data_IF_268527302312
#
_entry.id   IF_268527302312
#
_cell.length_a   1.000
_cell.length_b   1.000
_cell.length_c   1.000
_cell.angle_alpha   90.00
_cell.angle_beta   90.00
_cell.angle_gamma   90.00
#
_symmetry.space_group_name_H-M   'P 1'
#
loop_
_entity.id
_entity.type
_entity.pdbx_description
1 polymer ?
#
# COMPACT_ATOMS: atom_id res chain seq x y z
N UNK A 1 10.44 5.76 20.41
CA UNK A 1 10.93 4.60 20.23
C UNK A 1 11.38 3.69 21.79
N UNK A 2 10.82 2.65 21.76
CA UNK A 2 12.09 2.02 22.96
C UNK A 2 12.47 0.98 23.10
N UNK A 3 13.33 0.76 23.03
CA UNK A 3 14.56 -0.61 22.69
C UNK A 3 13.54 -1.92 23.01
N UNK A 4 13.19 -3.08 22.13
CA UNK A 4 12.87 -4.25 23.02
C UNK A 4 13.84 -5.48 22.00
N UNK A 5 13.82 -6.77 22.18
CA UNK A 5 14.40 -7.71 21.87
C UNK A 5 14.43 -8.19 20.90
N UNK A 6 13.34 -7.46 19.98
CA UNK A 6 12.74 -7.60 18.29
C UNK A 6 12.95 -6.34 17.74
N UNK A 7 13.18 -5.22 18.30
CA UNK A 7 13.27 -3.91 17.73
C UNK A 7 14.60 -3.14 18.70
N UNK A 8 15.71 -3.07 18.53
CA UNK A 8 16.87 -1.86 18.95
C UNK A 8 17.64 -1.58 17.91
N UNK A 9 18.59 -0.29 17.97
CA UNK A 9 19.72 -0.50 17.42
C UNK A 9 20.40 -1.32 16.70
N UNK A 10 20.84 -2.35 17.51
CA UNK A 10 21.35 -3.31 16.82
C UNK A 10 20.88 -4.60 16.35
N UNK A 11 19.93 -4.34 15.84
CA UNK A 11 19.22 -5.55 15.10
C UNK A 11 19.39 -5.65 13.59
N UNK A 12 19.94 -6.90 13.05
CA UNK A 12 20.66 -6.74 12.03
C UNK A 12 19.70 -6.17 10.97
N UNK A 13 20.65 -5.61 9.89
CA UNK A 13 19.86 -5.08 8.88
C UNK A 13 20.30 -4.18 8.06
N UNK A 14 20.64 -5.18 6.36
CA UNK A 14 21.75 -4.24 5.78
C UNK A 14 20.58 -4.37 4.38
N UNK A 15 20.99 -3.88 3.33
CA UNK A 15 20.40 -3.72 2.11
C UNK A 15 20.91 -4.87 0.95
N UNK A 16 20.15 -5.93 0.03
CA UNK A 16 20.91 -6.58 -0.81
C UNK A 16 21.32 -5.71 -1.44
N UNK A 17 22.21 -6.68 -2.43
CA UNK A 17 23.31 -5.70 -3.55
C UNK A 17 22.53 -5.06 -4.31
N UNK A 18 21.66 -6.39 -4.87
CA UNK A 18 20.24 -5.12 -5.96
C UNK A 18 19.78 -4.30 -5.12
N UNK A 19 19.40 -4.23 -3.85
CA UNK A 19 18.59 -2.93 -3.37
C UNK A 19 19.56 -2.07 -3.37
N UNK A 20 20.86 -1.57 -3.25
CA UNK A 20 21.84 -0.91 -3.10
C UNK A 20 22.08 -0.21 -4.42
N UNK A 21 21.91 -0.89 -5.86
CA UNK A 21 21.62 -0.59 -6.94
C UNK A 21 20.51 0.33 -7.20
N UNK A 22 19.70 -0.01 -6.40
CA UNK A 22 18.20 0.79 -6.88
C UNK A 22 18.13 1.68 -6.25
N UNK A 23 19.16 2.16 -4.96
CA UNK A 23 19.04 3.61 -4.38
C UNK A 23 19.91 4.26 -4.69
N UNK A 24 21.40 3.61 -5.44
CA UNK A 24 21.96 4.52 -6.37
C UNK A 24 21.12 5.46 -7.57
N UNK A 25 20.29 4.30 -7.84
CA UNK A 25 19.35 4.86 -9.07
C UNK A 25 18.37 5.98 -8.69
N UNK A 26 17.20 5.65 -7.56
CA UNK A 26 16.64 6.72 -6.66
C UNK A 26 17.53 8.10 -6.65
N UNK A 27 18.54 7.70 -5.92
CA UNK A 27 19.30 9.27 -5.42
C UNK A 27 19.89 9.62 -7.32
N UNK A 28 20.19 9.24 -8.14
CA UNK A 28 20.31 9.89 -9.11
C UNK A 28 19.29 10.38 -9.55
N UNK A 29 18.10 10.40 -9.50
CA UNK A 29 16.60 10.80 -9.77
C UNK A 29 16.90 12.58 -9.46
N UNK A 30 17.62 12.95 -8.17
CA UNK A 30 17.42 14.03 -7.17
C UNK A 30 18.95 14.80 -8.24
N UNK A 31 18.67 15.87 -7.77
CA UNK A 31 20.01 17.22 -8.49
C UNK A 31 21.10 16.99 -6.58
N UNK A 32 22.69 17.19 -7.61
CA UNK A 32 23.34 16.85 -6.46
C UNK A 32 23.09 17.60 -5.34
N UNK A 33 23.95 17.42 -4.17
CA UNK A 33 23.61 18.26 -2.89
C UNK A 33 22.43 18.01 -2.06
N UNK A 34 21.06 17.33 -3.02
CA UNK A 34 19.96 16.98 -2.13
C UNK A 34 19.53 15.60 -2.22
N UNK A 35 20.61 14.63 -1.64
CA UNK A 35 20.17 13.37 -1.72
C UNK A 35 19.43 12.87 -0.76
N UNK A 36 18.80 13.95 0.60
CA UNK A 36 17.53 13.96 1.58
C UNK A 36 16.38 13.30 0.68
N UNK A 37 16.25 14.36 -0.47
CA UNK A 37 15.04 13.83 -1.29
C UNK A 37 14.93 12.23 -1.74
N UNK A 38 15.81 11.30 -1.74
CA UNK A 38 15.62 10.51 -1.54
C UNK A 38 14.70 9.50 -0.29
N UNK A 39 14.86 10.07 0.37
CA UNK A 39 14.47 9.68 1.64
C UNK A 39 13.39 8.76 1.83
N UNK A 40 12.45 9.24 1.67
CA UNK A 40 11.10 8.94 1.21
C UNK A 40 10.95 7.27 0.27
N UNK A 41 11.79 7.28 -0.60
CA UNK A 41 12.33 6.49 -2.08
C UNK A 41 12.32 4.82 -1.04
N UNK A 42 13.94 5.22 -0.50
CA UNK A 42 14.96 4.90 0.28
C UNK A 42 13.94 3.82 1.64
N UNK A 43 13.12 4.77 1.91
CA UNK A 43 12.42 3.94 3.73
C UNK A 43 11.20 3.09 2.57
N UNK A 44 10.60 3.70 2.29
CA UNK A 44 9.80 2.38 0.96
C UNK A 44 10.52 1.23 0.74
N UNK A 45 12.03 1.22 -0.18
CA UNK A 45 12.70 0.00 -0.33
C UNK A 45 12.74 -0.57 0.76
N UNK A 46 13.48 -0.68 1.95
CA UNK A 46 14.04 -1.00 3.08
C UNK A 46 12.53 -1.91 3.38
N UNK A 47 11.39 -0.94 3.24
CA UNK A 47 10.14 -1.79 4.29
C UNK A 47 9.83 -2.65 3.53
N UNK A 48 10.10 -2.63 1.89
CA UNK A 48 9.72 -3.64 0.99
C UNK A 48 10.24 -4.95 1.09
N UNK A 49 12.00 -4.58 1.75
CA UNK A 49 12.95 -5.69 1.66
C UNK A 49 12.63 -6.67 3.27
N UNK A 50 12.22 -5.62 4.20
CA UNK A 50 11.65 -6.65 5.13
C UNK A 50 10.67 -6.85 6.14
N UNK A 51 9.69 -6.01 5.28
CA UNK A 51 7.76 -6.09 5.52
C UNK A 51 7.65 -5.01 6.58
N UNK A 52 8.67 -4.45 7.03
CA UNK A 52 8.14 -3.86 7.93
C UNK A 52 9.62 -2.60 8.77
N UNK A 53 10.03 -1.62 8.97
CA UNK A 53 11.23 -0.95 9.42
C UNK A 53 11.52 -0.42 10.80
N UNK A 54 12.42 -1.51 11.37
CA UNK A 54 13.17 -1.66 12.08
C UNK A 54 14.21 -0.55 12.50
N UNK A 55 14.39 0.41 13.77
CA UNK A 55 15.49 1.18 13.77
C UNK A 55 16.65 1.62 13.07
N UNK A 56 16.81 0.24 13.03
CA UNK A 56 18.11 0.03 11.99
C UNK A 56 18.22 -0.04 10.78
N UNK A 57 17.03 -0.03 10.48
CA UNK A 57 16.51 0.26 9.09
C UNK A 57 16.57 1.81 8.54
N UNK A 58 16.03 2.14 9.85
CA UNK A 58 16.05 4.25 9.30
C UNK A 58 17.63 4.32 9.82
N UNK A 59 18.26 4.05 10.35
CA UNK A 59 19.59 4.27 10.62
C UNK A 59 20.22 4.18 9.86
N UNK A 60 20.48 2.73 9.21
CA UNK A 60 20.88 2.73 7.66
C UNK A 60 20.31 3.38 6.80
N UNK A 61 18.70 3.87 6.65
CA UNK A 61 19.30 4.70 5.36
C UNK A 61 19.09 5.99 5.87
N UNK A 62 19.55 6.45 7.03
CA UNK A 62 20.45 7.95 7.70
C UNK A 62 21.93 7.97 6.95
N UNK A 63 22.15 6.78 7.35
CA UNK A 63 23.78 6.25 6.97
C UNK A 63 23.95 6.78 5.15
N UNK A 64 22.99 6.46 4.62
CA UNK A 64 23.47 6.13 3.07
C UNK A 64 22.88 6.98 2.44
N UNK A 65 22.08 8.21 3.08
CA UNK A 65 21.80 9.45 2.74
C UNK A 65 22.69 10.51 3.46
N UNK A 66 23.61 10.25 4.02
CA UNK A 66 24.29 11.30 4.97
C UNK A 66 23.39 12.14 5.63
N UNK A 67 22.57 11.84 6.52
CA UNK A 67 21.98 12.82 7.12
C UNK A 67 21.23 12.28 8.12
N UNK A 68 21.35 13.00 9.29
CA UNK A 68 20.76 12.97 10.47
C UNK A 68 19.02 12.37 11.15
N UNK A 69 19.77 11.03 11.71
CA UNK A 69 18.88 10.26 11.99
C UNK A 69 17.49 10.79 12.32
N UNK A 70 17.50 11.71 13.11
CA UNK A 70 15.90 12.34 13.78
C UNK A 70 15.31 12.75 12.55
N UNK A 71 15.39 12.77 11.27
CA UNK A 71 15.07 13.36 10.13
C UNK A 71 14.22 12.17 9.12
N UNK A 72 14.98 11.19 9.59
CA UNK A 72 14.94 9.58 9.14
C UNK A 72 13.56 9.23 9.82
N UNK A 73 13.48 9.39 11.50
CA UNK A 73 12.16 9.10 12.28
C UNK A 73 11.55 9.64 12.22
N UNK A 74 11.30 11.42 11.91
CA UNK A 74 10.23 12.58 11.63
C UNK A 74 9.31 11.47 10.36
N UNK A 75 10.06 11.32 9.10
CA UNK A 75 9.39 10.78 7.87
C UNK A 75 8.74 9.45 8.30
N UNK A 76 9.50 8.25 9.07
CA UNK A 76 8.65 7.03 9.11
C UNK A 76 7.75 7.33 10.06
N UNK A 77 7.52 8.55 11.28
CA UNK A 77 6.65 8.65 12.03
C UNK A 77 5.33 9.37 11.66
N UNK A 78 5.70 10.17 10.12
CA UNK A 78 4.41 10.80 10.07
C UNK A 78 3.61 10.66 8.67
N UNK A 79 4.65 9.64 7.95
CA UNK A 79 3.62 8.96 7.46
C UNK A 79 3.08 7.64 6.67
N UNK A 80 1.95 7.57 7.38
CA UNK A 80 1.11 5.94 7.74
C UNK A 80 1.69 5.04 7.03
N UNK A 81 2.33 5.04 5.77
CA UNK A 81 2.52 3.38 5.00
C UNK A 81 3.84 2.76 6.12
N UNK A 82 4.63 3.68 6.29
CA UNK A 82 5.94 2.59 7.19
C UNK A 82 5.11 2.48 8.29
N UNK A 83 5.11 0.89 8.09
CA UNK A 83 4.72 -0.06 9.49
C UNK A 83 5.88 0.09 10.53
N UNK A 84 6.24 1.04 11.33
CA UNK A 84 6.73 0.62 12.67
C UNK A 84 6.87 -0.55 13.31
N UNK A 85 6.45 -1.43 13.66
CA UNK A 85 5.56 -2.53 13.93
C UNK A 85 5.56 -3.83 13.21
N UNK A 86 6.07 -4.95 13.45
CA UNK A 86 5.82 -6.13 12.51
C UNK A 86 4.71 -6.32 12.05
N UNK A 87 4.20 -6.31 10.69
CA UNK A 87 2.96 -6.63 10.14
C UNK A 87 2.95 -8.12 9.95
N UNK A 88 1.70 -8.61 9.60
CA UNK A 88 1.29 -9.77 8.71
C UNK A 88 1.82 -9.98 7.33
N UNK A 89 2.40 -10.98 6.50
CA UNK A 89 2.62 -11.00 5.01
C UNK A 89 1.28 -10.09 4.34
N UNK A 90 0.25 -10.27 4.52
CA UNK A 90 -0.91 -9.32 4.19
C UNK A 90 -1.17 -7.96 5.00
N UNK A 91 -0.76 -7.25 4.89
CA UNK A 91 -1.52 -5.91 5.41
C UNK A 91 -2.91 -5.69 4.60
N UNK A 92 -4.08 -5.68 5.33
CA UNK A 92 -5.71 -5.16 4.70
C UNK A 92 -5.88 -3.91 5.38
N UNK A 93 -5.95 -3.24 4.57
CA UNK A 93 -6.27 -1.72 4.59
C UNK A 93 -7.61 -1.78 4.02
N UNK A 94 -8.97 -1.78 5.22
CA UNK A 94 -10.27 -1.44 4.90
C UNK A 94 -10.49 -0.03 4.72
N UNK A 95 -11.36 0.50 3.37
CA UNK A 95 -11.31 2.31 3.77
C UNK A 95 -12.50 2.22 4.18
N UNK A 96 -12.77 3.02 5.09
CA UNK A 96 -14.24 3.16 6.35
C UNK A 96 -14.28 5.14 6.00
N UNK A 97 -14.32 5.31 5.23
CA UNK A 97 -14.69 7.01 4.84
C UNK A 97 -15.65 7.24 4.22
N UNK A 98 -16.64 8.46 4.23
CA UNK A 98 -17.76 8.71 3.90
C UNK A 98 -18.07 7.89 2.76
N UNK A 99 -17.57 8.34 1.44
CA UNK A 99 -17.81 7.37 0.17
C UNK A 99 -18.38 5.65 0.18
N UNK A 100 -17.64 5.14 0.69
CA UNK A 100 -17.33 3.48 0.95
C UNK A 100 -18.43 3.17 2.25
N UNK A 101 -18.31 4.26 3.36
CA UNK A 101 -19.44 3.59 4.39
C UNK A 101 -20.96 3.79 3.69
N UNK A 102 -21.02 4.58 3.32
CA UNK A 102 -22.26 4.87 2.38
C UNK A 102 -23.05 3.86 1.06
N UNK A 103 -21.85 3.15 0.98
CA UNK A 103 -21.67 1.58 0.09
C UNK A 103 -21.55 0.42 1.04
N UNK A 104 -21.64 0.73 2.47
CA UNK A 104 -21.86 0.00 3.41
C UNK A 104 -20.10 -1.21 3.74
N UNK A 105 -19.08 -0.20 3.75
CA UNK A 105 -17.96 -0.88 4.09
C UNK A 105 -17.55 -1.34 5.22
N UNK A 106 -18.91 -1.29 6.57
CA UNK A 106 -18.70 -1.89 7.42
C UNK A 106 -19.25 -3.22 7.45
N UNK A 107 -19.95 -3.62 6.64
CA UNK A 107 -20.26 -5.16 6.40
C UNK A 107 -18.90 -6.12 5.81
N UNK A 108 -18.47 -5.05 5.31
CA UNK A 108 -16.43 -5.63 4.61
C UNK A 108 -16.04 -5.82 6.29
N UNK A 109 -15.27 -5.03 6.27
CA UNK A 109 -15.09 -4.68 7.82
C UNK A 109 -15.60 -6.24 8.74
N UNK A 110 -16.98 -6.03 8.84
CA UNK A 110 -17.24 -7.18 9.97
C UNK A 110 -16.73 -8.59 9.40
N UNK A 111 -17.40 -8.64 8.09
CA UNK A 111 -16.57 -9.95 7.87
C UNK A 111 -15.77 -10.69 7.55
N UNK A 112 -14.73 -9.45 7.19
CA UNK A 112 -13.28 -9.67 7.48
C UNK A 112 -12.54 -10.03 9.20
N UNK A 113 -13.08 -9.38 9.57
CA UNK A 113 -13.07 -9.75 11.47
C UNK A 113 -14.09 -10.75 11.83
N UNK A 114 -14.76 -11.46 11.46
CA UNK A 114 -15.70 -12.77 11.44
C UNK A 114 -14.68 -13.93 11.37
N UNK A 115 -14.09 -13.45 9.43
CA UNK A 115 -13.80 -14.88 9.07
C UNK A 115 -12.28 -14.91 9.60
N UNK A 116 -11.23 -13.96 10.21
CA UNK A 116 -9.81 -14.29 10.78
C UNK A 116 -9.66 -14.12 12.04
N UNK A 117 -11.17 -13.89 12.82
CA UNK A 117 -10.85 -13.94 14.09
C UNK A 117 -10.06 -13.26 15.02
N UNK A 118 -10.69 -11.56 14.14
CA UNK A 118 -9.04 -10.49 14.77
C UNK A 118 -10.18 -8.89 14.81
N UNK A 119 -9.45 -8.50 15.88
CA UNK A 119 -10.11 -6.85 15.61
C UNK A 119 -9.21 -5.79 14.87
N UNK A 120 -9.63 -4.96 14.06
CA UNK A 120 -8.61 -3.95 14.17
C UNK A 120 -7.82 -3.36 14.74
N UNK A 121 -6.07 -2.89 13.70
CA UNK A 121 -5.27 -3.24 14.44
C UNK A 121 -4.35 -4.58 14.99
N UNK A 122 -5.02 -6.15 15.33
CA UNK A 122 -4.85 -6.96 15.59
C UNK A 122 -3.54 -7.81 13.94
N UNK A 123 -3.26 -8.93 14.70
CA UNK A 123 -1.94 -9.71 13.37
C UNK A 123 -2.39 -10.84 13.89
N UNK A 124 -2.89 -12.04 13.28
CA UNK A 124 -3.59 -12.93 13.14
C UNK A 124 -2.58 -13.81 13.63
N UNK A 125 -2.37 -14.84 14.35
CA UNK A 125 -1.26 -15.91 15.32
C UNK A 125 -0.11 -16.51 14.65
N UNK A 126 -0.91 -16.77 12.75
CA UNK A 126 -0.28 -17.19 12.01
C UNK A 126 0.88 -16.32 11.31
N UNK A 127 0.76 -14.95 11.74
CA UNK A 127 1.38 -13.85 11.22
C UNK A 127 1.53 -13.48 9.89
N UNK A 128 0.10 -14.28 9.17
CA UNK A 128 -0.59 -14.07 7.70
C UNK A 128 -1.29 -12.39 7.24
N UNK A 129 -1.73 -12.36 8.54
CA UNK A 129 -2.89 -11.26 7.99
C UNK A 129 -3.03 -9.49 9.13
N UNK A 130 -2.56 -9.02 8.94
CA UNK A 130 -2.73 -7.73 9.64
C UNK A 130 -4.03 -6.98 8.93
N UNK A 131 -5.17 -6.77 9.92
CA UNK A 131 -6.21 -5.69 9.71
C UNK A 131 -6.15 -4.12 10.56
N UNK A 132 -6.36 -3.68 9.56
CA UNK A 132 -6.17 -1.84 9.58
C UNK A 132 -7.73 -1.34 8.99
N UNK A 133 -7.72 -0.32 9.47
CA UNK A 133 -8.89 0.62 9.39
C UNK A 133 -7.93 1.92 8.56
N UNK A 134 -8.07 2.69 7.85
CA UNK A 134 -7.55 3.55 6.39
C UNK A 134 -8.59 3.99 6.48
N UNK A 135 -8.20 5.69 5.85
CA UNK A 135 -8.51 6.50 5.57
C UNK A 135 -9.10 6.56 3.66
N UNK A 136 -9.54 7.88 2.90
CA UNK A 136 -10.30 7.64 1.55
C UNK A 136 -8.59 6.99 1.00
N UNK A 137 -8.80 5.82 0.06
CA UNK A 137 -7.74 5.23 -0.59
C UNK A 137 -7.84 5.55 -2.04
N UNK A 138 -8.88 6.70 -2.48
CA UNK A 138 -8.99 7.50 -3.86
C UNK A 138 -9.84 6.03 -5.20
N UNK A 139 -10.71 5.59 -4.27
CA UNK A 139 -10.99 4.43 -5.51
C UNK A 139 -12.76 4.75 -5.07
N UNK A 140 -13.23 5.78 -4.85
CA UNK A 140 -14.22 6.45 -4.31
C UNK A 140 -15.50 5.73 -5.70
N UNK A 141 -15.58 5.91 -7.00
CA UNK A 141 -16.89 5.22 -7.67
C UNK A 141 -16.69 3.80 -7.70
N UNK A 142 -15.48 2.83 -6.76
CA UNK A 142 -15.44 1.35 -6.66
C UNK A 142 -15.60 1.07 -5.46
N UNK A 143 -16.39 1.55 -4.89
CA UNK A 143 -16.62 1.27 -3.20
C UNK A 143 -17.65 0.21 -3.11
N UNK A 144 -17.68 -0.56 -1.87
CA UNK A 144 -16.52 -0.70 -1.24
C UNK A 144 -15.76 -1.53 -1.18
N UNK A 145 -14.22 -0.87 -1.04
CA UNK A 145 -12.77 -1.20 -1.45
C UNK A 145 -12.28 -1.49 -0.46
N UNK A 146 -11.33 -2.50 -0.36
CA UNK A 146 -10.16 -2.76 0.49
C UNK A 146 -8.56 -2.42 -0.42
N UNK A 147 -7.67 -2.47 0.54
CA UNK A 147 -6.35 -2.28 0.10
C UNK A 147 -5.72 -4.02 0.48
N UNK A 148 -4.61 -4.82 0.11
CA UNK A 148 -4.34 -5.44 0.76
C UNK A 148 -2.66 -5.40 -0.23
N UNK A 149 -1.47 -5.40 0.30
CA UNK A 149 -0.58 -4.80 0.16
C UNK A 149 -0.28 -3.46 -0.97
N UNK A 150 0.26 -4.20 -2.50
CA UNK A 150 -0.47 -3.03 -3.34
C UNK A 150 -1.64 -3.15 -3.90
N UNK A 151 -2.28 -3.88 -3.96
CA UNK A 151 -3.71 -4.66 -4.68
C UNK A 151 -4.61 -4.04 -4.04
N UNK A 152 -6.02 -3.59 -4.94
CA UNK A 152 -6.59 -2.87 -4.38
C UNK A 152 -8.20 -4.26 -5.18
N UNK A 153 -8.81 -4.24 -4.25
CA UNK A 153 -10.14 -4.63 -4.18
C UNK A 153 -10.91 -4.21 -4.59
N UNK A 154 -11.93 -4.37 -5.08
CA UNK A 154 -13.16 -3.03 -5.18
C UNK A 154 -14.45 -3.74 -5.43
N UNK A 155 -15.87 -3.06 -5.58
CA UNK A 155 -16.84 -3.20 -5.79
C UNK A 155 -17.10 -4.41 -4.67
N UNK A 156 -17.00 -4.71 -3.89
CA UNK A 156 -16.67 -5.86 -2.84
C UNK A 156 -17.93 -5.81 -2.10
N UNK A 157 -18.46 -7.36 -2.33
CA UNK A 157 -19.43 -7.81 -1.15
C UNK A 157 -18.85 -8.53 -0.14
N UNK A 158 -19.64 -9.30 1.11
CA UNK A 158 -19.19 -9.94 1.99
C UNK A 158 -18.83 -11.24 1.77
N UNK A 159 -19.11 -11.88 0.55
CA UNK A 159 -18.82 -13.48 0.41
C UNK A 159 -17.62 -13.04 -0.78
N UNK A 160 -17.49 -11.36 -1.65
CA UNK A 160 -16.32 -11.73 -2.52
C UNK A 160 -14.66 -11.20 -1.49
N UNK A 161 -15.10 -10.72 -0.35
CA UNK A 161 -13.81 -10.56 0.70
C UNK A 161 -13.52 -11.87 1.23
N UNK A 162 -14.59 -12.57 1.73
CA UNK A 162 -14.27 -13.96 2.19
C UNK A 162 -13.26 -15.24 1.23
N UNK A 163 -14.12 -14.87 -0.26
CA UNK A 163 -13.11 -15.52 -0.87
C UNK A 163 -11.66 -14.74 -1.36
N UNK A 164 -11.66 -14.07 -1.27
CA UNK A 164 -10.43 -13.37 -1.57
C UNK A 164 -9.40 -13.64 -0.70
N UNK A 165 -9.59 -13.78 0.96
CA UNK A 165 -9.45 -14.43 2.34
C UNK A 165 -8.65 -15.62 2.07
N UNK A 166 -9.67 -16.70 1.20
CA UNK A 166 -9.37 -18.18 1.14
C UNK A 166 -8.33 -18.34 0.48
N UNK A 167 -8.56 -17.70 -0.97
CA UNK A 167 -7.60 -17.40 -2.34
C UNK A 167 -5.67 -17.34 -1.79
N UNK A 168 -6.04 -16.29 -0.78
CA UNK A 168 -4.72 -15.72 -0.05
C UNK A 168 -4.18 -16.87 0.79
N UNK A 169 -4.63 -17.52 1.53
CA UNK A 169 -5.05 -18.43 2.57
C UNK A 169 -4.16 -19.63 1.80
N UNK A 170 -4.92 -19.88 0.66
CA UNK A 170 -4.24 -20.97 -0.49
C UNK A 170 -3.38 -20.10 -1.36
N UNK A 171 -2.30 -19.59 -0.72
CA UNK A 171 -1.14 -18.70 -1.69
C UNK A 171 -0.99 -18.32 -3.30
N UNK A 172 -2.36 -18.07 -3.62
CA UNK A 172 -2.90 -17.19 -4.89
C UNK A 172 -2.90 -15.79 -4.53
N UNK A 173 -2.95 -15.56 -5.49
CA UNK A 173 -2.63 -13.76 -5.86
C UNK A 173 -4.22 -13.61 -6.49
N UNK A 174 -5.13 -13.06 -5.88
CA UNK A 174 -6.31 -12.84 -6.34
C UNK A 174 -6.36 -11.58 -7.05
N UNK A 175 -6.82 -11.86 -8.35
CA UNK A 175 -7.32 -10.48 -9.22
C UNK A 175 -7.13 -9.33 -8.99
N UNK A 176 -6.12 -7.95 -9.07
CA UNK A 176 -6.78 -7.03 -8.08
C UNK A 176 -7.56 -6.08 -9.30
N UNK A 177 -8.53 -5.43 -8.85
CA UNK A 177 -9.64 -4.53 -9.61
C UNK A 177 -11.22 -4.71 -8.99
N UNK A 178 -12.08 -4.39 -9.49
CA UNK A 178 -13.47 -4.66 -9.45
C UNK A 178 -14.34 -5.97 -9.12
N UNK A 179 -14.54 -6.29 -8.29
CA UNK A 179 -15.30 -8.26 -8.17
C UNK A 179 -17.24 -7.92 -9.00
N UNK A 180 -17.12 -6.16 -8.84
CA UNK A 180 -18.60 -6.33 -9.77
C UNK A 180 -18.55 -7.04 -11.56
N UNK A 181 -19.62 -6.62 -12.39
CA UNK A 181 -19.37 -7.02 -13.90
C UNK A 181 -18.59 -6.30 -14.28
N UNK A 182 -17.97 -5.07 -14.06
CA UNK A 182 -17.50 -4.19 -14.55
C UNK A 182 -16.26 -4.26 -14.68
N UNK A 183 -14.89 -3.25 -15.83
CA UNK A 183 -13.54 -4.00 -15.77
C UNK A 183 -12.99 -3.05 -15.08
N UNK A 184 -13.30 -1.63 -14.87
CA UNK A 184 -13.01 -0.42 -13.93
C UNK A 184 -13.54 0.25 -13.17
N UNK A 185 -14.11 1.79 -13.72
CA UNK A 185 -14.52 2.89 -13.61
C UNK A 185 -15.92 3.00 -14.30
N UNK A 186 -16.33 2.27 -15.22
CA UNK A 186 -17.77 2.52 -16.23
C UNK A 186 -18.50 2.49 -15.33
N UNK A 187 -19.65 2.83 -15.86
CA UNK A 187 -21.23 2.19 -15.42
C UNK A 187 -21.23 0.89 -15.73
N UNK A 188 -22.25 0.29 -14.74
CA UNK A 188 -21.95 -1.21 -14.51
C UNK A 188 -23.21 -1.74 -15.54
N UNK A 189 -24.08 -0.34 -15.99
CA UNK A 189 -25.17 -1.08 -16.92
C UNK A 189 -24.27 -0.73 -18.56
N UNK A 190 -23.16 -0.64 -18.80
CA UNK A 190 -22.46 -0.72 -19.94
C UNK A 190 -21.89 0.88 -20.45
N UNK A 191 -21.28 0.96 -21.06
CA UNK A 191 -20.39 2.34 -21.74
C UNK A 191 -21.83 3.39 -22.18
N UNK A 192 -22.00 4.42 -20.88
CA UNK A 192 -22.69 5.69 -21.30
C UNK A 192 -21.77 6.88 -21.84
N UNK A 193 -20.42 6.76 -22.20
CA UNK A 193 -19.15 7.47 -22.80
C UNK A 193 -18.30 6.78 -23.70
N UNK A 194 -17.41 7.76 -24.17
CA UNK A 194 -16.49 6.92 -25.05
C UNK A 194 -16.76 5.97 -25.60
N UNK A 195 -17.99 5.85 -26.74
CA UNK A 195 -18.73 4.76 -27.00
C UNK A 195 -18.22 4.94 -28.53
N UNK A 196 -17.26 6.20 -28.73
CA UNK A 196 -16.43 6.49 -30.27
C UNK A 196 -15.48 5.77 -30.31
N UNK A 197 -14.88 5.19 -31.42
CA UNK A 197 -13.57 5.52 -31.75
C UNK A 197 -12.38 6.97 -30.92
N UNK A 198 -11.90 6.98 -30.59
CA UNK A 198 -10.69 7.69 -30.72
C UNK A 198 -10.24 8.24 -31.65
N UNK A 199 -10.39 10.16 -31.61
CA UNK A 199 -10.29 10.55 -32.84
C UNK A 199 -8.57 10.48 -33.48
N UNK A 200 -7.75 9.81 -32.98
CA UNK A 200 -5.92 9.77 -33.32
C UNK A 200 -5.60 11.03 -33.20
N UNK A 201 -3.95 11.02 -33.75
CA UNK A 201 -3.18 12.12 -34.04
C UNK A 201 -3.55 12.84 -34.98
N UNK A 202 -3.53 14.20 -34.79
CA UNK A 202 -3.69 15.51 -35.53
C UNK A 202 -5.42 16.23 -35.61
N UNK A 203 -5.76 15.26 -34.94
CA UNK A 203 -7.59 15.61 -34.67
C UNK A 203 -7.51 17.04 -33.73
N UNK A 204 -7.78 18.22 -34.14
CA UNK A 204 -7.40 19.21 -33.45
C UNK A 204 -6.24 19.98 -33.43
N UNK A 205 -5.44 19.61 -34.19
CA UNK A 205 -3.86 20.32 -34.29
C UNK A 205 -4.21 21.33 -35.01
N UNK A 206 -3.72 23.14 -34.16
CA UNK A 206 -3.68 24.17 -35.00
C UNK A 206 -3.11 23.68 -36.19
N UNK A 207 -2.66 24.87 -37.04
CA UNK A 207 -2.35 25.02 -38.65
C UNK A 207 -1.42 25.76 -38.45
N UNK A 208 -0.71 26.18 -37.27
CA UNK A 208 0.63 26.93 -37.12
C UNK A 208 1.56 26.27 -35.75
N UNK A 209 1.02 24.96 -35.85
CA UNK A 209 1.97 23.83 -34.96
C UNK A 209 2.65 22.56 -36.11
#
# INVERSE_FOLDING_TARGET
>A
HRDSPENNPDTPFEFTPENQKRIEAIINSYPGGHKSAAVMAVLDLAQRQHGWLPISAMNKVAEVLEMPPMRVYEVATFYTMYNRKPVGKYHIQVCTTTPCMLRDSDSILEAIKKKLGIKVGETTPDKLFTLIEVECLGACVNAPMVQINDNYYEDLTPKDIEDIIDELKAGKVPKPGPRSGRFSCEPAGGLTSLTEPPKGPGFGVRADL
#
